data_IF_896586113326
#
_entry.id   IF_896586113326
#
_cell.length_a   1.000
_cell.length_b   1.000
_cell.length_c   1.000
_cell.angle_alpha   90.00
_cell.angle_beta   90.00
_cell.angle_gamma   90.00
#
_symmetry.space_group_name_H-M   'P 1'
#
loop_
_entity.id
_entity.type
_entity.pdbx_description
1 polymer ?
#
# COMPACT_ATOMS: atom_id res chain seq x y z
N UNK A 1 8.83 0.60 15.17
CA UNK A 1 8.32 -0.35 14.51
C UNK A 1 8.76 -0.78 12.91
N UNK A 2 9.09 -2.04 12.95
CA UNK A 2 9.20 -2.51 11.46
C UNK A 2 8.05 -2.03 10.64
N UNK A 3 7.01 -2.23 11.14
CA UNK A 3 5.76 -2.51 10.17
C UNK A 3 5.72 -0.52 9.81
N UNK A 4 5.91 0.15 10.97
CA UNK A 4 5.77 1.63 10.54
C UNK A 4 6.90 2.15 9.47
N UNK A 5 8.04 1.86 10.07
CA UNK A 5 9.29 2.33 8.64
C UNK A 5 8.96 2.01 7.54
N UNK A 6 8.29 0.68 7.37
CA UNK A 6 7.43 0.09 6.05
C UNK A 6 6.73 0.77 5.08
N UNK A 7 5.82 1.35 5.94
CA UNK A 7 4.44 1.70 6.09
C UNK A 7 5.42 3.29 4.79
N UNK A 8 6.09 3.93 5.78
CA UNK A 8 6.73 5.26 5.59
C UNK A 8 7.71 4.76 4.09
N UNK A 9 8.20 4.57 4.07
CA UNK A 9 8.58 3.66 2.95
C UNK A 9 7.89 3.14 1.88
N UNK A 10 6.66 2.66 1.58
CA UNK A 10 5.50 2.72 0.82
C UNK A 10 5.53 3.70 0.80
N UNK A 11 4.96 5.01 1.56
CA UNK A 11 4.48 6.37 1.48
C UNK A 11 5.55 6.61 0.34
N UNK A 12 6.64 6.94 0.52
CA UNK A 12 7.86 6.96 -0.03
C UNK A 12 7.84 6.89 -1.91
N UNK A 13 7.67 5.57 -1.65
CA UNK A 13 7.53 4.90 -2.96
C UNK A 13 6.49 5.79 -4.07
N UNK A 14 5.56 5.57 -3.41
CA UNK A 14 4.16 6.04 -4.18
C UNK A 14 4.07 7.57 -4.45
N UNK A 15 5.09 8.26 -3.65
CA UNK A 15 5.49 9.68 -4.06
C UNK A 15 6.38 10.20 -5.01
N UNK A 16 6.86 9.06 -5.35
CA UNK A 16 8.19 8.69 -6.38
C UNK A 16 7.95 8.38 -7.52
N UNK A 17 6.21 7.67 -7.57
CA UNK A 17 5.93 7.06 -8.44
C UNK A 17 4.95 8.15 -8.96
N UNK A 18 4.57 9.05 -8.08
CA UNK A 18 4.02 10.72 -8.79
C UNK A 18 4.42 11.24 -9.46
N UNK A 19 5.37 11.27 -8.52
CA UNK A 19 6.27 12.11 -9.44
C UNK A 19 6.89 11.79 -11.15
N UNK A 20 7.10 10.79 -11.23
CA UNK A 20 7.51 10.44 -12.43
C UNK A 20 6.39 9.92 -13.14
N UNK A 21 4.94 9.88 -12.94
CA UNK A 21 3.67 9.93 -13.79
C UNK A 21 3.35 8.31 -13.23
N UNK A 22 3.79 7.73 -13.22
CA UNK A 22 3.74 6.20 -13.26
C UNK A 22 2.26 5.67 -12.38
N UNK A 23 1.98 7.16 -11.43
CA UNK A 23 0.83 6.65 -10.80
C UNK A 23 0.19 8.46 -10.61
N UNK A 24 -1.02 8.14 -10.01
CA UNK A 24 -1.96 9.55 -10.27
C UNK A 24 -2.08 10.34 -8.72
N UNK A 25 -1.63 8.86 -7.97
CA UNK A 25 -2.35 9.33 -6.30
C UNK A 25 -0.83 8.75 -5.94
N UNK A 26 -0.86 9.53 -4.44
CA UNK A 26 0.43 9.60 -3.95
C UNK A 26 -0.29 9.46 -2.62
N UNK A 27 0.67 8.62 -1.80
CA UNK A 27 -0.04 8.64 -0.33
C UNK A 27 0.49 9.66 0.91
N UNK A 28 -0.23 10.54 1.30
CA UNK A 28 0.08 11.29 2.08
C UNK A 28 0.59 11.00 3.72
N UNK A 29 0.88 12.38 4.15
CA UNK A 29 1.11 11.62 5.76
C UNK A 29 -0.06 11.36 6.01
N UNK A 30 -1.31 12.00 6.11
CA UNK A 30 -2.53 11.46 6.84
C UNK A 30 -2.86 10.09 6.28
N UNK A 31 -2.66 9.93 4.68
CA UNK A 31 -3.06 8.49 4.85
C UNK A 31 -2.20 7.91 5.14
N UNK A 32 -1.22 7.71 5.21
CA UNK A 32 -0.07 7.09 6.42
C UNK A 32 -0.75 6.49 7.90
N UNK A 33 -1.50 7.86 8.45
CA UNK A 33 -1.93 7.50 9.70
C UNK A 33 -3.32 6.63 9.84
N UNK A 34 -4.29 7.26 8.46
CA UNK A 34 -5.43 6.37 8.57
C UNK A 34 -5.21 4.94 8.25
N UNK A 35 -4.31 4.17 7.64
CA UNK A 35 -3.61 3.31 7.45
C UNK A 35 -3.37 2.14 8.65
N UNK A 36 -2.70 3.32 9.35
CA UNK A 36 -2.15 2.51 10.85
C UNK A 36 -3.26 2.33 11.42
N UNK A 37 -4.10 3.39 11.41
CA UNK A 37 -5.86 3.29 12.59
C UNK A 37 -6.43 1.91 12.02
N UNK A 38 -6.24 1.63 10.47
CA UNK A 38 -7.44 0.69 10.28
C UNK A 38 -6.47 -0.48 10.38
N UNK A 39 -4.93 -0.63 10.28
CA UNK A 39 -4.43 -1.90 10.64
C UNK A 39 -4.47 -1.94 12.27
N UNK A 40 -4.79 -1.43 12.95
CA UNK A 40 -4.92 -1.57 14.81
C UNK A 40 -5.97 -2.16 14.53
N UNK A 41 -7.55 -1.50 13.43
CA UNK A 41 -8.37 -2.27 14.02
C UNK A 41 -8.59 -3.79 13.41
N UNK A 42 -8.09 -4.20 12.29
CA UNK A 42 -8.15 -5.38 11.19
C UNK A 42 -7.46 -6.13 11.66
N UNK A 43 -5.78 -5.21 11.91
CA UNK A 43 -4.62 -6.44 12.43
C UNK A 43 -4.55 -7.32 11.10
N UNK A 44 -4.38 -6.55 9.83
CA UNK A 44 -4.05 -7.22 8.66
C UNK A 44 -3.69 -6.04 7.93
N UNK A 45 -2.29 -6.12 7.30
CA UNK A 45 -1.89 -5.00 7.09
C UNK A 45 -2.13 -4.94 5.57
N UNK A 46 -2.27 -6.13 4.87
CA UNK A 46 -2.39 -5.78 3.74
C UNK A 46 -3.98 -5.35 3.29
N UNK A 47 -5.27 -5.97 4.16
CA UNK A 47 -6.39 -5.22 4.20
C UNK A 47 -6.57 -3.95 4.44
N UNK A 48 -6.15 -3.74 5.30
CA UNK A 48 -6.32 -2.18 5.66
C UNK A 48 -5.25 -1.36 4.75
N UNK A 49 -4.25 -1.48 4.15
CA UNK A 49 -3.80 -1.13 3.13
C UNK A 49 -4.72 -0.70 1.98
N UNK A 50 -5.33 -1.82 1.41
CA UNK A 50 -6.44 -2.09 0.26
C UNK A 50 -7.55 -0.69 0.73
N UNK A 51 -8.11 -0.88 1.95
CA UNK A 51 -8.90 -0.34 2.39
C UNK A 51 -8.87 1.46 2.02
N UNK A 52 -7.55 1.36 2.62
CA UNK A 52 -6.58 3.03 2.61
C UNK A 52 -6.72 3.36 1.52
N UNK A 53 -5.73 3.17 0.82
CA UNK A 53 -5.24 3.07 -0.28
C UNK A 53 -5.75 2.28 -1.78
N UNK A 54 -5.10 1.37 -1.64
CA UNK A 54 -5.52 0.55 -3.00
C UNK A 54 -6.25 0.91 -3.71
N UNK A 55 -7.57 0.30 -2.69
CA UNK A 55 -9.22 0.66 -3.76
C UNK A 55 -9.52 2.40 -4.57
N UNK A 56 -8.60 3.03 -3.78
CA UNK A 56 -8.78 4.53 -4.52
C UNK A 56 -8.08 4.43 -5.57
N UNK A 57 -7.23 3.74 -5.94
CA UNK A 57 -6.02 3.90 -7.12
C UNK A 57 -6.95 3.54 -8.28
N UNK A 58 -6.85 4.09 -9.38
CA UNK A 58 -7.07 3.58 -10.29
C UNK A 58 -6.88 1.91 -11.23
N UNK A 59 -7.87 1.60 -11.53
CA UNK A 59 -7.34 0.20 -11.88
C UNK A 59 -6.23 0.15 -12.54
N UNK A 60 -6.08 0.67 -13.44
CA UNK A 60 -4.80 0.40 -14.45
C UNK A 60 -3.20 0.38 -13.42
N UNK A 61 -3.42 1.35 -12.33
CA UNK A 61 -2.26 1.58 -11.36
C UNK A 61 -2.17 1.10 -9.87
N UNK A 62 -3.13 -0.25 -9.72
CA UNK A 62 -3.69 -0.64 -9.02
C UNK A 62 -2.10 -2.36 -8.86
N UNK A 63 -1.89 -2.47 -9.89
CA UNK A 63 -0.66 -3.72 -9.77
C UNK A 63 0.56 -2.67 -10.04
N UNK A 64 0.93 -1.52 -10.00
CA UNK A 64 2.05 -1.01 -10.13
C UNK A 64 2.12 -0.74 -8.62
N UNK A 65 1.27 -0.20 -7.86
CA UNK A 65 1.29 0.08 -6.25
C UNK A 65 1.39 -1.20 -5.19
N UNK A 66 0.64 -2.57 -6.35
CA UNK A 66 0.67 -3.77 -5.15
C UNK A 66 2.50 -3.89 -5.52
N UNK A 67 3.06 -3.59 -6.41
CA UNK A 67 4.02 -3.96 -5.97
C UNK A 67 5.48 -3.29 -5.11
N UNK A 68 4.71 -1.54 -5.57
CA UNK A 68 5.25 -1.15 -4.24
C UNK A 68 5.46 -2.11 -2.81
N UNK A 69 4.15 -2.50 -2.49
CA UNK A 69 3.27 -2.85 -1.24
C UNK A 69 4.37 -3.99 -1.29
N UNK A 70 4.70 -4.54 -2.11
CA UNK A 70 5.27 -6.11 -1.95
C UNK A 70 6.63 -5.66 -1.85
N UNK A 71 6.82 -4.83 -2.64
CA UNK A 71 8.84 -4.56 -1.92
C UNK A 71 8.91 -3.78 -0.53
N UNK A 72 7.79 -3.47 0.23
CA UNK A 72 8.59 -2.59 1.27
C UNK A 72 7.50 -3.75 2.32
N UNK A 73 7.28 -4.65 2.41
CA UNK A 73 6.83 -5.83 3.18
C UNK A 73 6.62 -7.09 2.82
N UNK A 74 6.95 -7.42 1.52
CA UNK A 74 7.75 -8.72 1.28
C UNK A 74 6.36 -9.84 1.02
N UNK A 75 5.34 -9.30 0.34
CA UNK A 75 3.81 -10.09 1.02
C UNK A 75 2.83 -9.80 -0.49
N UNK A 76 2.53 -10.70 -1.34
CA UNK A 76 1.81 -10.48 -2.41
C UNK A 76 0.51 -10.04 -2.10
N UNK A 77 0.37 -8.81 -2.45
CA UNK A 77 -1.33 -8.02 -2.44
C UNK A 77 -2.15 -8.84 -3.96
N UNK A 78 -2.01 -9.74 -4.67
CA UNK A 78 -2.70 -10.45 -5.35
C UNK A 78 -3.78 -11.03 -4.84
N UNK A 79 -5.09 -11.04 -5.73
CA UNK A 79 -6.45 -11.64 -4.95
C UNK A 79 -6.47 -12.73 -4.67
N UNK A 80 -5.69 -13.12 -4.47
CA UNK A 80 -5.59 -13.76 -3.98
C UNK A 80 -4.95 -14.91 -3.64
N UNK A 81 -5.58 -14.72 -3.46
CA UNK A 81 -5.29 -15.58 -3.47
C UNK A 81 -4.53 -17.00 -3.42
N UNK A 82 -4.03 -17.06 -3.39
CA UNK A 82 -4.00 -17.74 -3.30
C UNK A 82 -3.57 -18.60 -3.00
N UNK A 83 -3.49 -19.20 -2.79
CA UNK A 83 -2.90 -20.38 -1.99
C UNK A 83 -1.45 -20.36 -1.88
N UNK A 84 -1.20 -20.56 -1.74
CA UNK A 84 -1.01 -21.63 -1.57
C UNK A 84 -0.59 -21.27 -1.06
N UNK A 85 -0.49 -21.11 -0.98
CA UNK A 85 -0.78 -21.16 -0.16
C UNK A 85 -0.20 -21.23 0.16
#
# INVERSE_FOLDING_TARGET
>A
KVMVKSMIQLADLTRQGFINEDISNLMSPRTVITWAQNYIIFKDIRHSFRLTFLNKCDESERPIVAEYFQRCFGEDLAESHNPKQ
#
